data_IF_712036000128
#
_entry.id   IF_712036000128
#
_cell.length_a   1.000
_cell.length_b   1.000
_cell.length_c   1.000
_cell.angle_alpha   90.00
_cell.angle_beta   90.00
_cell.angle_gamma   90.00
#
_symmetry.space_group_name_H-M   'P 1'
#
loop_
_entity.id
_entity.type
_entity.pdbx_description
1 polymer ?
#
# COMPACT_ATOMS: atom_id res chain seq x y z
N UNK A 1 -5.40 12.81 -9.46
CA UNK A 1 -6.91 12.84 -8.94
C UNK A 1 -6.83 11.08 -8.59
N UNK A 2 -6.91 10.60 -7.34
CA UNK A 2 -7.20 9.32 -6.83
C UNK A 2 -8.28 8.26 -7.76
N UNK A 3 -9.19 8.61 -7.96
CA UNK A 3 -10.06 7.91 -9.03
C UNK A 3 -9.48 7.83 -10.16
N UNK A 4 -8.58 8.80 -10.78
CA UNK A 4 -7.82 8.22 -12.24
C UNK A 4 -6.84 6.84 -11.82
N UNK A 5 -5.83 7.38 -10.73
CA UNK A 5 -5.13 6.32 -10.27
C UNK A 5 -5.70 4.64 -9.71
N UNK A 6 -7.11 4.83 -9.61
CA UNK A 6 -7.53 4.02 -8.99
C UNK A 6 -8.11 3.21 -10.06
N UNK A 7 -8.56 4.06 -11.33
CA UNK A 7 -8.81 3.39 -12.35
C UNK A 7 -7.59 2.65 -13.29
N UNK A 8 -6.64 3.02 -13.03
CA UNK A 8 -5.20 2.95 -13.95
C UNK A 8 -4.12 1.38 -12.88
N UNK A 9 -5.23 1.18 -11.25
CA UNK A 9 -4.55 0.03 -10.98
C UNK A 9 -5.00 -1.27 -11.52
N UNK A 10 -6.66 -0.84 -12.27
CA UNK A 10 -7.06 -2.24 -12.83
C UNK A 10 -7.35 -3.21 -12.18
N UNK A 11 -7.32 -4.31 -11.96
CA UNK A 11 -7.13 -5.18 -11.62
C UNK A 11 -6.10 -6.00 -10.33
N UNK A 12 -6.00 -4.89 -9.40
CA UNK A 12 -5.16 -5.01 -8.73
C UNK A 12 -6.00 -5.05 -7.11
N UNK A 13 -6.06 -5.77 -6.59
CA UNK A 13 -6.60 -5.97 -4.92
C UNK A 13 -5.97 -5.22 -3.95
N UNK A 14 -6.91 -4.46 -3.29
CA UNK A 14 -6.57 -3.39 -2.59
C UNK A 14 -6.43 -4.28 -1.27
N UNK A 15 -4.83 -3.74 -1.00
CA UNK A 15 -4.06 -4.70 0.18
C UNK A 15 -4.21 -3.54 1.61
N UNK A 16 -4.25 -2.04 1.65
CA UNK A 16 -4.68 -0.90 2.63
C UNK A 16 -5.15 -0.11 2.25
N UNK A 17 -6.54 0.41 2.60
CA UNK A 17 -7.12 1.72 2.34
C UNK A 17 -6.29 3.07 2.42
N UNK A 18 -6.66 4.16 1.77
CA UNK A 18 -6.17 5.03 1.62
C UNK A 18 -5.89 6.01 2.56
N UNK A 19 -4.31 5.79 3.40
CA UNK A 19 -4.29 6.80 4.33
C UNK A 19 -3.07 7.57 4.95
N UNK A 20 -4.09 8.96 5.32
CA UNK A 20 -3.05 9.96 5.61
C UNK A 20 -1.53 9.51 6.02
N UNK A 21 -0.31 9.72 5.55
CA UNK A 21 1.02 9.72 6.36
C UNK A 21 1.47 11.13 7.15
N UNK A 22 2.15 11.41 8.01
CA UNK A 22 2.41 12.60 8.05
C UNK A 22 4.61 12.54 7.93
N UNK A 23 4.45 13.55 7.89
CA UNK A 23 6.14 13.89 7.60
C UNK A 23 7.23 13.52 8.37
N UNK A 24 8.33 13.11 7.94
CA UNK A 24 9.07 12.86 9.05
C UNK A 24 8.53 11.94 10.04
N UNK A 25 8.19 10.95 9.73
CA UNK A 25 6.97 9.77 10.42
C UNK A 25 7.37 8.08 10.03
N UNK A 26 7.12 7.68 11.18
CA UNK A 26 7.36 6.02 10.27
C UNK A 26 6.15 5.52 10.74
N UNK A 27 5.01 5.31 9.76
CA UNK A 27 3.79 4.25 9.47
C UNK A 27 3.69 2.99 9.26
N UNK A 28 3.32 2.20 10.76
CA UNK A 28 3.16 0.70 11.03
C UNK A 28 2.03 0.51 10.82
N UNK A 29 1.28 -0.35 9.81
CA UNK A 29 0.07 -0.65 9.31
C UNK A 29 0.21 -2.03 9.63
N UNK A 30 -0.57 -2.53 10.66
CA UNK A 30 -0.17 -3.96 11.42
C UNK A 30 -1.72 -4.77 11.65
N UNK A 31 -1.81 -5.87 11.69
CA UNK A 31 -3.17 -6.56 12.07
C UNK A 31 -3.83 -6.24 11.43
N UNK A 32 -5.41 -6.04 11.68
CA UNK A 32 -6.80 -5.67 11.10
C UNK A 32 -6.48 -4.32 10.02
N UNK A 33 -5.72 -3.53 9.91
CA UNK A 33 -5.51 -2.30 8.81
C UNK A 33 -5.13 -3.34 7.51
N UNK A 34 -4.81 -4.23 7.26
CA UNK A 34 -4.60 -4.81 5.80
C UNK A 34 -5.92 -5.84 5.37
N UNK A 35 -6.38 -6.04 4.43
CA UNK A 35 -7.25 -6.39 4.09
C UNK A 35 -6.92 -7.73 3.71
N UNK A 36 -7.12 -8.99 3.37
CA UNK A 36 -7.04 -10.17 3.14
C UNK A 36 -7.13 -10.50 1.70
N UNK A 37 -6.26 -10.49 1.58
CA UNK A 37 -6.21 -10.67 -0.26
C UNK A 37 -5.44 -11.97 -0.78
N UNK A 38 -4.80 -12.50 0.30
CA UNK A 38 -4.04 -14.08 -0.26
C UNK A 38 -2.47 -14.18 -0.59
N UNK A 39 -2.11 -14.49 -1.09
CA UNK A 39 -0.50 -14.53 -1.09
C UNK A 39 -0.29 -14.18 -2.49
N UNK A 40 0.76 -12.73 -2.75
CA UNK A 40 0.77 -12.07 -3.24
C UNK A 40 2.84 -12.12 -4.22
N UNK A 41 3.09 -11.85 -5.15
CA UNK A 41 4.44 -11.76 -5.64
C UNK A 41 4.57 -10.18 -5.84
N UNK A 42 3.85 -9.31 -5.99
CA UNK A 42 3.86 -8.06 -6.14
C UNK A 42 3.47 -7.16 -5.43
N UNK A 43 3.93 -5.33 -5.26
CA UNK A 43 3.52 -4.62 -4.61
C UNK A 43 3.16 -3.82 -4.93
N UNK A 44 2.03 -2.89 -5.31
CA UNK A 44 2.09 -1.62 -6.12
C UNK A 44 1.99 -0.04 -4.38
N UNK A 45 2.98 0.74 -5.13
CA UNK A 45 2.69 1.50 -3.96
C UNK A 45 2.37 2.67 -4.77
N UNK A 46 0.85 3.58 -4.55
CA UNK A 46 0.66 4.69 -5.06
C UNK A 46 0.92 5.86 -3.63
N UNK A 47 1.26 6.84 -3.88
CA UNK A 47 1.37 8.69 -3.57
C UNK A 47 0.37 9.08 -4.01
N UNK A 48 -0.06 9.83 -3.14
CA UNK A 48 -1.09 11.01 -3.40
C UNK A 48 -1.02 12.58 -3.14
N UNK A 49 -1.00 13.41 -3.38
CA UNK A 49 -1.38 13.97 -5.06
C UNK A 49 0.03 13.62 -5.71
N UNK A 50 1.13 13.48 -4.46
CA UNK A 50 2.76 13.71 -5.19
C UNK A 50 3.47 13.63 -3.78
N UNK A 51 4.65 13.08 -3.94
CA UNK A 51 4.98 13.27 -2.63
C UNK A 51 6.24 12.67 -2.97
N UNK A 52 7.71 12.24 -1.23
CA UNK A 52 8.80 11.24 -0.81
C UNK A 52 8.58 10.16 -0.30
N UNK A 53 8.47 9.18 -0.75
CA UNK A 53 8.47 8.25 0.65
C UNK A 53 10.21 7.38 0.43
N UNK A 54 10.83 8.32 1.55
CA UNK A 54 12.39 7.49 2.23
C UNK A 54 12.55 6.11 2.05
N UNK A 55 11.76 5.23 2.42
CA UNK A 55 11.52 4.26 2.77
C UNK A 55 10.08 3.01 2.73
N UNK A 56 9.99 2.13 1.90
CA UNK A 56 8.87 1.20 1.99
C UNK A 56 9.16 0.12 2.51
N UNK A 57 8.60 -1.05 3.54
CA UNK A 57 9.43 -2.33 3.73
C UNK A 57 7.91 -2.72 3.54
N UNK A 58 7.96 -4.16 3.60
CA UNK A 58 7.20 -5.55 3.29
C UNK A 58 7.49 -6.47 3.94
N UNK A 59 7.11 -6.50 5.50
CA UNK A 59 7.06 -8.25 6.31
C UNK A 59 6.12 -8.75 6.01
N UNK A 60 6.06 -10.26 5.69
CA UNK A 60 5.08 -11.07 5.09
C UNK A 60 6.17 -12.58 5.27
N UNK A 61 5.57 -13.78 5.34
CA UNK A 61 6.07 -15.25 5.79
C UNK A 61 6.08 -15.63 4.01
N UNK A 62 7.26 -15.71 3.76
CA UNK A 62 7.11 -16.52 2.01
C UNK A 62 6.08 -17.46 2.02
N UNK A 63 5.48 -18.03 1.44
CA UNK A 63 4.96 -19.13 0.72
C UNK A 63 5.91 -20.38 0.01
N UNK A 64 6.09 -21.49 0.47
CA UNK A 64 7.08 -22.58 -0.10
C UNK A 64 6.03 -23.04 -0.87
#
# INVERSE_FOLDING_TARGET
DDAALSEQAGDWPELLSPSKLEMDRQHFFEGGSLNDIGAVNCLRLNIFPDGGVSRFRVFGNPRR
#
